data_IF_453566668736
#
_entry.id   IF_453566668736
#
_cell.length_a   1.000
_cell.length_b   1.000
_cell.length_c   1.000
_cell.angle_alpha   90.00
_cell.angle_beta   90.00
_cell.angle_gamma   90.00
#
_symmetry.space_group_name_H-M   'P 1'
#
loop_
_entity.id
_entity.type
_entity.pdbx_description
1 polymer ?
#
# COMPACT_ATOMS: atom_id res chain seq x y z
N UNK A 1 6.62 -17.53 -3.43
CA UNK A 1 6.66 -16.07 -4.01
C UNK A 1 4.92 -15.37 -3.97
N UNK A 2 5.03 -14.73 -3.40
CA UNK A 2 3.06 -13.84 -4.27
C UNK A 2 3.46 -13.45 -5.56
N UNK A 3 2.79 -13.50 -6.51
CA UNK A 3 3.21 -12.58 -7.92
C UNK A 3 1.71 -11.93 -7.93
N UNK A 4 2.27 -10.51 -7.76
CA UNK A 4 1.06 -9.46 -8.13
C UNK A 4 1.47 -8.99 -9.29
N UNK A 5 0.42 -8.79 -9.79
CA UNK A 5 0.13 -7.97 -11.49
C UNK A 5 -0.04 -6.57 -10.93
N UNK A 6 0.74 -5.52 -11.32
CA UNK A 6 0.72 -4.01 -10.72
C UNK A 6 1.39 -3.25 -11.64
N UNK A 7 0.82 -1.88 -12.00
CA UNK A 7 1.29 -0.80 -12.43
C UNK A 7 2.61 -0.18 -12.03
N UNK A 8 3.98 -0.45 -12.75
CA UNK A 8 4.97 0.46 -12.70
C UNK A 8 5.18 1.71 -13.46
N UNK A 9 5.48 3.28 -12.72
CA UNK A 9 5.83 4.08 -13.38
C UNK A 9 6.98 4.64 -12.58
N UNK A 10 8.00 4.44 -13.89
CA UNK A 10 9.42 4.71 -12.85
C UNK A 10 9.74 3.97 -11.61
N UNK A 11 9.60 4.65 -10.14
CA UNK A 11 9.62 4.05 -9.24
C UNK A 11 8.90 4.01 -8.42
N UNK A 12 7.39 4.42 -8.88
CA UNK A 12 6.15 4.23 -8.17
C UNK A 12 5.06 2.86 -8.70
N UNK A 13 5.05 2.04 -8.02
CA UNK A 13 4.47 1.16 -8.00
C UNK A 13 2.71 1.57 -7.18
N UNK A 14 1.53 1.16 -8.47
CA UNK A 14 0.06 1.08 -8.36
C UNK A 14 -0.42 0.58 -7.80
N UNK A 15 -0.59 0.00 -6.51
CA UNK A 15 -1.08 -1.45 -5.60
C UNK A 15 -2.33 -0.95 -5.31
N UNK A 16 -3.60 -1.65 -5.77
CA UNK A 16 -4.98 -1.38 -4.76
C UNK A 16 -4.50 -1.90 -3.62
N UNK A 17 -5.76 -1.80 -2.29
CA UNK A 17 -5.33 -2.18 -0.87
C UNK A 17 -5.28 -3.78 -0.49
N UNK A 18 -6.17 -4.30 -1.85
CA UNK A 18 -6.10 -5.89 -1.74
C UNK A 18 -4.74 -6.39 -2.42
N UNK A 19 -4.15 -5.80 -3.29
CA UNK A 19 -2.64 -6.04 -3.62
C UNK A 19 -1.97 -5.78 -2.60
N UNK A 20 -2.06 -4.63 -1.49
CA UNK A 20 -1.06 -4.84 -0.19
C UNK A 20 -1.44 -5.58 0.62
N UNK A 21 -2.76 -6.51 0.93
CA UNK A 21 -2.51 -7.18 1.68
C UNK A 21 -2.01 -8.13 1.49
N UNK A 22 -2.25 -9.06 -0.06
CA UNK A 22 -1.24 -10.06 -0.72
C UNK A 22 0.16 -9.76 -0.29
N UNK A 23 0.93 -8.80 -0.59
CA UNK A 23 1.80 -8.28 -0.63
C UNK A 23 2.59 -8.38 0.58
N UNK A 24 1.88 -7.98 1.84
CA UNK A 24 2.06 -7.13 3.08
C UNK A 24 1.61 -8.74 4.35
N UNK A 25 0.85 -9.38 3.82
CA UNK A 25 0.11 -10.67 4.77
C UNK A 25 -0.50 -9.93 5.95
N UNK A 26 -0.87 -8.83 5.46
CA UNK A 26 -1.99 -7.92 6.23
C UNK A 26 -3.27 -7.55 6.20
N UNK A 27 -4.07 -7.66 6.70
CA UNK A 27 -5.24 -7.34 6.88
C UNK A 27 -5.64 -5.69 7.14
N UNK A 28 -6.66 -5.81 5.50
CA UNK A 28 -7.13 -4.64 4.81
C UNK A 28 -7.24 -3.41 6.16
N UNK A 29 -7.54 -3.33 7.20
CA UNK A 29 -7.93 -2.41 8.40
C UNK A 29 -6.67 -2.20 8.55
N UNK A 30 -5.73 -3.08 8.60
CA UNK A 30 -4.13 -2.87 9.20
C UNK A 30 -3.64 -1.50 8.11
N UNK A 31 -3.45 -2.29 6.89
CA UNK A 31 -3.40 -1.55 5.71
C UNK A 31 -4.00 -0.29 5.72
N UNK A 32 -5.25 0.32 5.71
CA UNK A 32 -6.06 1.34 5.85
C UNK A 32 -5.34 2.50 7.09
N UNK A 33 -5.26 1.71 8.13
CA UNK A 33 -4.91 2.45 9.25
C UNK A 33 -3.40 3.20 8.92
N UNK A 34 -2.45 2.14 8.12
CA UNK A 34 -1.20 2.51 8.03
C UNK A 34 -1.09 3.91 7.05
N UNK A 35 -1.62 3.92 5.68
CA UNK A 35 -1.84 4.60 4.82
C UNK A 35 -2.44 5.69 5.64
N UNK A 36 -3.54 6.11 6.90
CA UNK A 36 -4.27 7.17 7.05
C UNK A 36 -2.91 7.80 7.91
N UNK A 37 -2.29 6.84 8.87
CA UNK A 37 -1.11 7.30 9.75
C UNK A 37 0.40 8.00 9.41
N UNK A 38 0.58 7.79 7.83
CA UNK A 38 1.42 8.55 6.84
C UNK A 38 0.96 9.53 6.87
N UNK A 39 -0.27 10.21 6.14
CA UNK A 39 -1.15 11.53 5.78
C UNK A 39 -1.15 12.43 7.79
N UNK A 40 -1.50 11.69 8.53
CA UNK A 40 -1.44 12.68 10.13
C UNK A 40 -0.06 12.16 10.40
N UNK A 41 1.00 11.69 10.34
CA UNK A 41 2.16 11.92 11.07
C UNK A 41 3.06 13.16 10.17
N UNK A 42 2.25 12.96 8.92
CA UNK A 42 3.19 14.17 8.00
C UNK A 42 4.36 13.63 7.03
N UNK A 43 4.59 12.34 7.16
CA UNK A 43 5.17 11.44 6.33
C UNK A 43 5.39 11.43 4.58
N UNK A 44 3.72 11.57 4.65
CA UNK A 44 3.54 11.92 2.84
C UNK A 44 2.90 13.46 2.77
N UNK A 45 2.84 14.10 1.49
CA UNK A 45 1.84 15.07 1.33
C UNK A 45 0.77 14.66 0.94
N UNK A 46 -0.16 15.16 1.32
CA UNK A 46 -1.61 15.05 0.35
C UNK A 46 -1.74 15.62 -0.96
#
# INVERSE_FOLDING_TARGET
MAKIDTTYAGDTAWLSIDQMTELFQRDRSVIGKHIRNVFLDGELSK
#
